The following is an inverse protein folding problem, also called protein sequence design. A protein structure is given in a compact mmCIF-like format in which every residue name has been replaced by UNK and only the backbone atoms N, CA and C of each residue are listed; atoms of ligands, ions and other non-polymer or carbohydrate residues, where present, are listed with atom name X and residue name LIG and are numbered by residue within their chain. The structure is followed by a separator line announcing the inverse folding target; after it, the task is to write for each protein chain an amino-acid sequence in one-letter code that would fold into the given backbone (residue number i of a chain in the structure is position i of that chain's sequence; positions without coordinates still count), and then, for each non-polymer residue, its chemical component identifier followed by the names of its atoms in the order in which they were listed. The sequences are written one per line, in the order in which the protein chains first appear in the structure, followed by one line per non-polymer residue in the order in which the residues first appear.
data_IF_394874588208
#
_entry.id   IF_394874588208
#
_cell.length_a   1.000
_cell.length_b   1.000
_cell.length_c   1.000
_cell.angle_alpha   90.00
_cell.angle_beta   90.00
_cell.angle_gamma   90.00
#
_symmetry.space_group_name_H-M   'P 1'
#
loop_
_entity.id
_entity.type
_entity.pdbx_description
1 polymer ?
#
# COMPACT_ATOMS: atom_id res chain seq x y z
N UNK A 1 4.99 -20.79 -18.82
CA UNK A 1 3.69 -19.97 -18.33
C UNK A 1 4.35 -18.93 -17.71
N UNK A 2 4.11 -17.68 -17.88
CA UNK A 2 4.35 -16.83 -17.21
C UNK A 2 3.90 -15.79 -16.84
N UNK A 3 3.40 -16.06 -15.01
CA UNK A 3 2.72 -14.99 -14.19
C UNK A 3 3.10 -13.95 -13.58
N UNK A 4 2.17 -13.13 -13.55
CA UNK A 4 2.51 -11.22 -12.92
C UNK A 4 3.33 -11.46 -11.66
N UNK A 5 4.16 -10.14 -11.50
CA UNK A 5 4.24 -10.01 -10.64
C UNK A 5 4.47 -8.15 -10.00
N UNK A 6 3.84 -8.23 -9.29
CA UNK A 6 3.27 -6.88 -8.82
C UNK A 6 4.38 -5.43 -7.85
N UNK A 7 4.80 -4.44 -8.49
CA UNK A 7 5.69 -3.62 -7.93
C UNK A 7 5.01 -2.42 -7.67
N UNK A 8 5.85 -1.66 -6.35
CA UNK A 8 4.90 -0.73 -5.82
C UNK A 8 5.54 0.74 -6.54
N UNK A 9 5.18 1.59 -6.85
CA UNK A 9 5.97 2.96 -7.32
C UNK A 9 7.13 3.39 -6.40
N UNK A 10 8.61 3.74 -6.55
CA UNK A 10 9.32 4.53 -6.10
C UNK A 10 9.68 3.71 -5.07
N UNK A 11 9.46 2.16 -5.00
CA UNK A 11 9.51 1.05 -3.63
C UNK A 11 10.68 0.57 -4.34
N UNK A 12 11.90 -0.39 -3.56
CA UNK A 12 12.68 -1.08 -4.23
C UNK A 12 12.01 -2.13 -5.48
N UNK A 13 13.48 -2.32 -6.17
CA UNK A 13 13.00 -3.05 -7.70
C UNK A 13 12.62 -4.45 -6.80
N UNK A 14 12.47 -4.80 -6.02
CA UNK A 14 11.81 -5.88 -5.39
C UNK A 14 10.17 -6.60 -5.57
N UNK A 15 9.65 -7.19 -6.24
CA UNK A 15 7.89 -7.22 -6.13
C UNK A 15 8.01 -7.13 -4.80
N UNK A 16 6.39 -6.86 -4.81
CA UNK A 16 5.65 -7.01 -3.44
C UNK A 16 5.21 -8.25 -3.53
N UNK A 17 4.16 -8.93 -4.36
CA UNK A 17 3.80 -10.02 -4.81
C UNK A 17 4.17 -11.13 -5.83
N UNK A 18 3.99 -12.05 -6.55
CA UNK A 18 4.45 -12.93 -7.47
C UNK A 18 3.82 -14.04 -7.61
N UNK A 19 3.53 -14.44 -8.47
CA UNK A 19 2.87 -15.75 -9.47
C UNK A 19 1.37 -15.28 -9.60
N UNK A 20 0.94 -14.07 -9.35
CA UNK A 20 -0.54 -13.43 -9.72
C UNK A 20 -0.91 -14.39 -10.83
N UNK A 21 -2.26 -14.93 -10.65
CA UNK A 21 -2.93 -15.56 -11.33
C UNK A 21 -4.25 -14.65 -11.77
N UNK A 22 -4.95 -14.07 -10.23
CA UNK A 22 -5.90 -13.21 -10.33
C UNK A 22 -5.79 -11.50 -10.02
N UNK A 23 -5.97 -10.61 -10.12
CA UNK A 23 -6.22 -9.35 -9.98
C UNK A 23 -8.09 -8.85 -9.82
N UNK A 24 -8.41 -7.96 -8.74
CA UNK A 24 -9.10 -7.62 -8.23
C UNK A 24 -9.23 -6.04 -8.29
N UNK A 25 -9.71 -4.93 -9.13
CA UNK A 25 -8.97 -3.49 -8.36
C UNK A 25 -10.56 -3.20 -8.16
N UNK A 26 -10.46 -2.63 -6.45
CA UNK A 26 -11.70 -2.04 -6.08
C UNK A 26 -11.61 -0.72 -5.65
N UNK A 27 -12.11 0.01 -6.45
CA UNK A 27 -11.94 1.58 -6.25
C UNK A 27 -10.97 2.12 -5.40
N UNK A 28 -10.40 1.88 -3.83
CA UNK A 28 -9.51 2.23 -2.67
C UNK A 28 -8.43 0.88 -2.64
N UNK A 29 -8.50 0.06 -3.42
CA UNK A 29 -7.31 -0.87 -3.24
C UNK A 29 -7.71 -1.95 -4.74
N UNK A 30 -6.47 -2.71 -4.30
CA UNK A 30 -6.21 -3.74 -5.47
C UNK A 30 -6.37 -5.21 -4.38
N UNK A 31 -6.71 -5.70 -5.19
CA UNK A 31 -6.68 -7.64 -4.23
C UNK A 31 -6.07 -8.54 -5.69
N UNK A 32 -4.74 -9.36 -5.01
CA UNK A 32 -3.98 -10.25 -5.62
C UNK A 32 -3.91 -11.28 -5.50
N UNK A 33 -4.40 -12.88 -6.09
CA UNK A 33 -4.42 -14.31 -5.82
C UNK A 33 -3.50 -14.48 -6.46
N UNK A 34 -3.05 -15.97 -5.83
CA UNK A 34 -1.87 -17.06 -6.86
C UNK A 34 -2.68 -17.70 -7.14
N UNK A 35 -2.24 -18.86 -7.84
CA UNK A 35 -2.74 -20.25 -8.57
C UNK A 35 -3.36 -21.20 -7.32
N UNK A 36 -2.43 -20.94 -6.30
CA UNK A 36 -2.66 -21.86 -4.78
C UNK A 36 -3.40 -21.03 -3.80
N UNK A 37 -3.97 -19.82 -3.37
CA UNK A 37 -5.16 -19.32 -3.14
C UNK A 37 -4.56 -17.79 -2.18
N UNK A 38 -3.20 -17.72 -2.18
CA UNK A 38 -2.45 -17.04 -1.44
C UNK A 38 -2.84 -15.78 -1.81
N UNK A 39 -3.44 -14.44 -1.10
CA UNK A 39 -4.02 -13.60 -0.68
C UNK A 39 -3.07 -12.16 -0.79
N UNK A 40 -3.15 -11.28 -1.06
CA UNK A 40 -2.69 -9.69 -1.32
C UNK A 40 -3.41 -8.76 -1.53
N UNK A 41 -4.13 -8.02 -0.47
CA UNK A 41 -4.63 -7.00 -0.78
C UNK A 41 -3.34 -5.32 -0.33
N UNK A 42 -3.78 -4.48 -1.56
CA UNK A 42 -2.70 -3.08 -1.36
C UNK A 42 -3.61 -2.03 -1.51
N UNK A 43 -3.81 -1.25 -0.71
CA UNK A 43 -4.22 -0.03 -0.97
C UNK A 43 -4.05 1.02 -1.48
N UNK A 44 -4.55 1.25 -2.90
CA UNK A 44 -3.92 1.76 -4.08
C UNK A 44 -4.69 1.73 -5.35
N UNK A 45 -3.71 2.17 -6.24
CA UNK A 45 -4.66 1.66 -8.02
C UNK A 45 -3.38 1.26 -8.56
N UNK A 46 -4.03 0.26 -9.67
CA UNK A 46 -2.99 0.06 -10.59
C UNK A 46 -2.61 0.91 -11.50
N UNK A 47 -1.47 1.44 -11.69
CA UNK A 47 -1.01 2.48 -12.70
C UNK A 47 -0.94 1.46 -14.41
N UNK A 48 -0.27 0.57 -14.19
CA UNK A 48 0.46 0.17 -15.19
C UNK A 48 0.09 -1.51 -15.29
N UNK A 49 -0.06 -2.12 -16.60
CA UNK A 49 0.19 -3.77 -16.20
C UNK A 49 0.89 -3.66 -18.01
N UNK A 50 2.18 -4.00 -17.45
CA UNK A 50 3.16 -4.77 -19.08
C UNK A 50 3.12 -6.20 -19.30
N UNK A 51 2.36 -6.77 -20.06
CA UNK A 51 2.29 -8.19 -20.06
C UNK A 51 3.20 -8.61 -20.85
N UNK A 52 4.00 -8.01 -21.80
CA UNK A 52 5.41 -8.19 -21.98
C UNK A 52 6.65 -8.67 -20.75
N UNK A 53 6.52 -8.00 -20.01
CA UNK A 53 7.32 -8.36 -18.56
C UNK A 53 6.37 -9.12 -17.64
N UNK A 54 5.32 -9.32 -17.84
CA UNK A 54 4.55 -9.68 -16.87
C UNK A 54 4.43 -9.05 -15.34
N UNK A 55 4.34 -7.83 -15.12
CA UNK A 55 4.43 -7.57 -14.17
C UNK A 55 3.09 -6.13 -14.38
N UNK A 56 2.99 -5.96 -13.32
CA UNK A 56 1.61 -5.14 -12.94
C UNK A 56 2.18 -4.01 -11.71
N UNK A 57 2.15 -2.59 -12.21
CA UNK A 57 2.86 -1.19 -11.17
C UNK A 57 1.59 -0.85 -10.27
N UNK A 58 2.12 -0.56 -9.00
CA UNK A 58 0.79 -0.49 -8.41
C UNK A 58 1.15 1.14 -7.67
N UNK A 59 0.06 2.25 -7.77
CA UNK A 59 0.44 3.32 -7.10
C UNK A 59 -0.18 3.22 -4.99
N UNK A 60 0.65 3.15 -4.08
CA UNK A 60 -0.02 2.58 -3.52
C UNK A 60 -0.23 4.00 -2.52
N UNK A 61 -2.03 3.91 -1.86
CA UNK A 61 -2.08 5.11 -1.01
C UNK A 61 -1.64 4.73 0.19
N UNK A 62 -0.37 5.53 0.52
CA UNK A 62 -0.12 5.36 2.23
C UNK A 62 -0.78 6.02 2.65
N UNK A 63 -1.39 6.13 3.81
CA UNK A 63 -1.66 7.06 5.11
C UNK A 63 -0.23 7.94 5.60
N UNK A 64 -0.12 8.88 5.14
CA UNK A 64 1.12 9.02 5.47
C UNK A 64 1.23 9.11 7.27
N UNK A 65 2.54 8.31 7.55
CA UNK A 65 2.45 7.99 9.16
C UNK A 65 3.08 9.40 9.65
N UNK A 66 3.53 10.38 9.47
CA UNK A 66 3.76 12.13 9.52
C UNK A 66 2.13 12.46 10.21
N UNK A 67 1.38 11.67 9.52
CA UNK A 67 -0.42 12.08 10.35
C UNK A 67 -0.59 11.42 11.82
N UNK A 68 0.45 10.89 12.24
CA UNK A 68 0.28 10.03 13.58
C UNK A 68 0.99 10.65 14.21
N UNK A 69 2.15 11.06 14.13
CA UNK A 69 3.01 12.10 14.44
C UNK A 69 2.66 13.15 14.99
N UNK A 70 1.83 13.69 13.87
CA UNK A 70 1.06 15.28 14.26
C UNK A 70 0.06 15.17 14.80
N UNK A 71 -0.71 13.91 15.48
CA UNK A 71 -1.78 13.63 16.34
C UNK A 71 -1.51 13.67 17.21
N UNK A 72 -0.62 12.81 17.72
CA UNK A 72 0.32 12.75 18.84
C UNK A 72 0.42 13.87 19.41
N UNK A 73 1.46 15.03 18.63
CA UNK A 73 2.11 15.88 19.04
C UNK A 73 0.80 16.77 19.48
N UNK A 74 -0.12 16.89 19.38
CA UNK A 74 -1.29 17.93 19.72
C UNK A 74 -1.93 17.50 20.83
N UNK A 75 -2.01 16.10 21.03
CA UNK A 75 -2.13 15.58 22.12
C UNK A 75 -1.04 16.08 23.16
N UNK A 76 -0.20 15.97 22.96
CA UNK A 76 0.86 16.27 24.12
C UNK A 76 0.83 17.30 24.49
N UNK A 77 0.47 18.63 23.47
CA UNK A 77 0.64 20.01 23.35
C UNK A 77 -0.51 20.04 23.91
N UNK A 78 -1.67 19.81 23.84
CA UNK A 78 -2.92 20.07 24.82
C UNK A 78 -3.12 19.45 26.21
N UNK A 79 -2.10 18.43 26.84
CA UNK A 79 -1.94 17.70 28.42
C UNK A 79 -1.21 18.59 28.82
N UNK A 80 0.26 19.66 28.88
CA UNK A 80 0.87 20.27 28.79
C UNK A 80 0.22 22.01 29.22
N UNK A 81 -0.55 22.66 28.43
CA UNK A 81 -1.90 23.43 29.02
C UNK A 81 -2.64 23.38 30.23
N UNK A 82 -3.04 21.68 30.13
CA UNK A 82 -3.86 22.07 31.57
C UNK A 82 -3.51 21.78 32.55
N UNK A 83 -1.77 21.14 32.72
CA UNK A 83 -0.68 21.31 33.95
C UNK A 83 0.21 22.75 34.64
N UNK A 84 -0.11 23.59 33.52
CA UNK A 84 0.41 24.99 33.93
C UNK A 84 -1.06 25.75 34.61
N UNK A 85 -1.86 25.39 34.74
CA UNK A 85 -2.95 26.20 35.51
C UNK A 85 -3.77 25.65 36.71
N UNK A 86 -2.51 24.73 37.22
CA UNK A 86 -3.30 24.06 38.73
C UNK A 86 -2.09 24.45 39.82
#
# INVERSE_FOLDING_TARGET
MCLAKAFIINSSKQPIFEDIARLRVLGDRVEMETLFGEEKVVPGRVVEIDFSNSSILLDEYRENDDSLKEREQRQRNTVAWKQTQE
#
